data_IF_176279093373
#
_entry.id   IF_176279093373
#
_cell.length_a   1.000
_cell.length_b   1.000
_cell.length_c   1.000
_cell.angle_alpha   90.00
_cell.angle_beta   90.00
_cell.angle_gamma   90.00
#
_symmetry.space_group_name_H-M   'P 1'
#
loop_
_entity.id
_entity.type
_entity.pdbx_description
1 polymer ?
#
# COMPACT_ATOMS: atom_id res chain seq x y z
N UNK A 1 3.26 35.83 -65.85
CA UNK A 1 3.06 36.41 -64.39
C UNK A 1 1.81 37.03 -63.96
N UNK A 2 1.07 36.29 -63.28
CA UNK A 2 1.73 36.01 -61.88
C UNK A 2 0.59 35.17 -61.06
N UNK A 3 0.82 33.77 -61.01
CA UNK A 3 0.31 33.40 -59.92
C UNK A 3 0.88 33.79 -58.53
N UNK A 4 0.00 34.01 -57.57
CA UNK A 4 0.37 33.74 -55.95
C UNK A 4 -1.10 34.03 -55.33
N UNK A 5 -1.14 32.59 -54.57
CA UNK A 5 -1.49 31.66 -53.90
C UNK A 5 -2.37 32.67 -52.45
N UNK A 6 -3.51 32.59 -52.42
CA UNK A 6 -3.66 33.32 -50.71
C UNK A 6 -3.54 31.61 -50.15
N UNK A 7 -2.97 31.38 -49.78
CA UNK A 7 -3.29 30.17 -48.43
C UNK A 7 -3.37 30.21 -46.99
N UNK A 8 -5.00 30.45 -47.01
CA UNK A 8 -5.74 30.20 -45.75
C UNK A 8 -5.51 29.08 -45.11
N UNK A 9 -4.04 28.99 -43.95
CA UNK A 9 -4.12 28.01 -43.03
C UNK A 9 -5.29 28.36 -42.20
N UNK A 10 -6.19 26.95 -42.51
CA UNK A 10 -7.24 26.88 -41.00
C UNK A 10 -6.13 25.47 -40.34
N UNK A 11 -5.70 25.70 -39.45
CA UNK A 11 -5.56 25.11 -38.39
C UNK A 11 -6.73 25.00 -37.54
N UNK A 12 -6.96 23.94 -38.30
CA UNK A 12 -8.37 22.43 -37.72
C UNK A 12 -7.77 21.70 -36.51
N UNK A 13 -7.41 22.61 -35.31
CA UNK A 13 -7.39 21.74 -34.05
C UNK A 13 -8.54 20.91 -34.01
N UNK A 14 -7.77 19.61 -34.70
CA UNK A 14 -8.58 18.21 -34.18
C UNK A 14 -9.14 18.13 -33.21
N UNK A 15 -10.14 18.61 -32.31
CA UNK A 15 -10.97 17.87 -31.08
C UNK A 15 -11.58 16.81 -31.33
N UNK A 16 -11.09 15.99 -31.67
CA UNK A 16 -11.20 14.51 -31.49
C UNK A 16 -11.91 14.70 -30.40
N UNK A 17 -13.46 13.76 -30.32
CA UNK A 17 -14.10 13.69 -28.99
C UNK A 17 -13.50 12.75 -27.87
N UNK A 18 -13.11 13.26 -26.87
CA UNK A 18 -12.44 12.43 -26.11
C UNK A 18 -12.86 11.42 -25.78
N UNK A 19 -12.69 9.96 -26.28
CA UNK A 19 -13.49 8.54 -25.87
C UNK A 19 -13.23 8.58 -24.51
N UNK A 20 -14.44 8.51 -23.70
CA UNK A 20 -14.65 7.87 -21.99
C UNK A 20 -13.73 7.54 -21.81
N UNK A 21 -13.53 5.78 -22.35
CA UNK A 21 -12.84 4.99 -22.18
C UNK A 21 -11.28 5.26 -21.88
N UNK A 22 -11.00 6.05 -22.89
CA UNK A 22 -9.77 6.48 -22.50
C UNK A 22 -9.21 7.36 -21.85
N UNK A 23 -10.20 8.14 -21.03
CA UNK A 23 -9.53 9.15 -20.05
C UNK A 23 -9.98 8.12 -18.47
N UNK A 24 -10.97 7.27 -18.55
CA UNK A 24 -10.97 6.01 -17.54
C UNK A 24 -9.52 5.56 -17.17
N UNK A 25 -8.89 5.11 -18.20
CA UNK A 25 -7.52 4.48 -18.30
C UNK A 25 -6.42 5.19 -17.90
N UNK A 26 -6.34 6.53 -18.17
CA UNK A 26 -5.48 7.41 -17.89
C UNK A 26 -5.61 7.59 -16.24
N UNK A 27 -6.72 7.84 -15.46
CA UNK A 27 -6.98 8.00 -14.48
C UNK A 27 -6.69 6.93 -13.65
N UNK A 28 -6.84 5.95 -14.03
CA UNK A 28 -6.44 4.73 -12.98
C UNK A 28 -5.27 4.34 -13.57
N UNK A 29 -4.37 4.55 -14.38
CA UNK A 29 -2.31 4.47 -14.47
C UNK A 29 -2.28 5.46 -13.62
N UNK A 30 -2.19 6.99 -13.64
CA UNK A 30 -2.26 7.96 -13.02
C UNK A 30 -2.79 7.79 -11.34
N UNK A 31 -3.50 7.19 -10.87
CA UNK A 31 -3.83 7.17 -9.37
C UNK A 31 -2.51 5.90 -9.03
N UNK A 32 -2.71 4.90 -9.60
CA UNK A 32 -1.48 3.56 -9.10
C UNK A 32 -0.33 4.54 -9.02
N UNK A 33 -0.02 5.19 -10.55
CA UNK A 33 1.40 5.66 -10.36
C UNK A 33 1.77 6.55 -9.27
N UNK A 34 0.82 7.57 -8.61
CA UNK A 34 0.98 8.31 -7.93
C UNK A 34 0.92 7.82 -6.00
N UNK A 35 0.16 6.52 -5.99
CA UNK A 35 -0.10 5.66 -4.75
C UNK A 35 1.48 5.19 -4.81
N UNK A 36 2.16 4.12 -5.77
CA UNK A 36 3.41 4.01 -5.69
C UNK A 36 4.48 4.67 -5.65
N UNK A 37 4.60 6.38 -6.21
CA UNK A 37 5.19 7.08 -5.79
C UNK A 37 5.36 7.44 -4.37
N UNK A 38 3.91 7.92 -3.84
CA UNK A 38 4.36 8.31 -2.60
C UNK A 38 4.52 7.25 -1.21
N UNK A 39 4.13 5.84 -1.81
CA UNK A 39 4.66 4.77 -0.66
C UNK A 39 6.15 4.52 -0.90
N UNK A 40 6.64 4.70 -2.31
CA UNK A 40 8.16 4.73 -2.66
C UNK A 40 9.08 5.32 -1.44
N UNK A 41 8.36 6.63 -1.49
CA UNK A 41 9.32 7.87 -0.64
C UNK A 41 9.06 7.62 1.09
N UNK A 42 7.82 6.88 1.45
CA UNK A 42 7.52 6.61 2.53
C UNK A 42 8.31 5.14 3.02
N UNK A 43 9.49 4.48 2.12
CA UNK A 43 10.19 3.04 2.65
C UNK A 43 11.67 3.65 3.32
N UNK A 44 11.21 2.92 4.78
CA UNK A 44 12.49 3.18 5.81
C UNK A 44 12.17 4.52 6.36
N UNK A 45 11.32 5.38 6.48
CA UNK A 45 11.00 6.69 7.48
C UNK A 45 10.28 6.03 8.43
N UNK A 46 10.25 7.24 9.27
CA UNK A 46 9.34 7.03 10.58
C UNK A 46 8.52 8.29 10.56
N UNK A 47 7.94 8.19 11.72
CA UNK A 47 7.17 9.75 12.08
C UNK A 47 5.92 10.14 11.28
N UNK A 48 5.15 11.33 12.04
CA UNK A 48 3.85 11.82 11.47
C UNK A 48 4.18 12.11 9.90
N UNK A 49 4.76 12.49 9.13
CA UNK A 49 4.73 12.61 8.08
C UNK A 49 4.87 11.57 7.23
N UNK A 50 5.41 10.58 7.29
CA UNK A 50 5.67 9.01 6.91
C UNK A 50 4.68 8.60 7.36
N UNK A 51 4.30 8.54 8.49
CA UNK A 51 2.95 8.10 8.23
C UNK A 51 1.49 8.39 7.84
N UNK A 52 1.51 10.04 7.77
CA UNK A 52 0.66 10.01 6.98
C UNK A 52 0.36 9.88 5.09
N UNK A 53 1.45 10.06 4.76
CA UNK A 53 2.12 9.70 3.58
C UNK A 53 1.96 8.08 2.98
N UNK A 54 1.87 7.26 3.99
CA UNK A 54 1.44 5.78 4.22
C UNK A 54 -0.28 5.81 3.68
N UNK A 55 -0.89 6.45 4.57
CA UNK A 55 -2.38 6.68 4.68
C UNK A 55 -2.64 6.82 3.20
N UNK A 56 -2.34 8.00 2.78
CA UNK A 56 -2.13 8.66 1.73
C UNK A 56 -1.99 7.67 0.25
N UNK A 57 -0.69 7.04 0.19
CA UNK A 57 -0.06 6.40 -0.78
C UNK A 57 -0.96 4.62 -1.02
N UNK A 58 -1.57 3.98 0.43
CA UNK A 58 -2.16 3.33 0.16
C UNK A 58 -3.72 3.34 -0.26
N UNK A 59 -4.38 4.80 0.25
CA UNK A 59 -5.49 4.89 0.11
C UNK A 59 -5.62 5.27 -1.52
N UNK A 60 -4.32 6.09 -2.25
CA UNK A 60 -4.59 6.06 -3.73
C UNK A 60 -3.85 4.37 -4.65
N UNK A 61 -3.64 3.63 -3.88
CA UNK A 61 -3.60 2.31 -4.40
C UNK A 61 -4.35 1.61 -3.92
N UNK A 62 -5.33 1.84 -3.22
CA UNK A 62 -6.72 1.38 -3.43
C UNK A 62 -7.56 1.83 -3.96
N UNK A 63 -8.02 3.30 -4.38
CA UNK A 63 -8.73 4.24 -5.33
C UNK A 63 -8.18 2.98 -6.84
N UNK A 64 -7.37 3.16 -7.41
CA UNK A 64 -6.70 2.73 -8.59
C UNK A 64 -6.69 1.59 -8.76
N UNK A 65 -6.72 0.27 -7.65
CA UNK A 65 -6.83 -1.03 -7.65
C UNK A 65 -8.54 -1.19 -8.13
N UNK A 66 -9.85 -0.43 -7.37
CA UNK A 66 -11.00 -0.40 -7.21
C UNK A 66 -11.57 0.25 -8.90
N UNK A 67 -10.75 1.21 -9.40
CA UNK A 67 -10.84 1.71 -10.66
C UNK A 67 -10.32 0.83 -11.40
N UNK A 68 -8.92 -0.34 -11.37
CA UNK A 68 -8.28 -0.92 -12.29
C UNK A 68 -9.56 -2.24 -12.37
N UNK A 69 -10.19 -2.89 -11.26
CA UNK A 69 -11.24 -3.41 -11.09
C UNK A 69 -12.12 -3.24 -12.05
N UNK A 70 -12.55 -2.20 -11.89
CA UNK A 70 -13.97 -1.60 -12.15
C UNK A 70 -13.74 -1.63 -14.06
N UNK A 71 -12.44 -1.58 -14.88
CA UNK A 71 -12.10 -1.52 -15.85
C UNK A 71 -12.17 -2.78 -16.40
N UNK A 72 -11.79 -3.51 -15.59
CA UNK A 72 -11.49 -5.40 -16.26
C UNK A 72 -12.47 -6.07 -16.00
N UNK A 73 -13.52 -5.96 -15.44
CA UNK A 73 -15.04 -6.34 -15.33
C UNK A 73 -15.76 -5.98 -16.19
N UNK A 74 -15.33 -4.60 -16.99
CA UNK A 74 -16.16 -4.42 -17.98
C UNK A 74 -15.81 -5.14 -19.36
N UNK A 75 -14.40 -4.98 -19.23
CA UNK A 75 -13.79 -5.91 -20.45
C UNK A 75 -14.58 -7.54 -20.48
N UNK A 76 -14.06 -8.03 -19.59
CA UNK A 76 -14.62 -9.48 -19.35
C UNK A 76 -16.18 -9.52 -19.40
N UNK A 77 -16.56 -8.61 -19.38
CA UNK A 77 -18.38 -8.68 -19.56
C UNK A 77 -18.36 -8.96 -20.73
N UNK A 78 -18.05 -7.40 -21.57
CA UNK A 78 -17.71 -7.06 -22.86
C UNK A 78 -17.60 -8.12 -23.78
N UNK A 79 -16.67 -9.53 -23.34
CA UNK A 79 -15.41 -9.91 -24.25
C UNK A 79 -16.52 -11.25 -25.31
N UNK A 80 -16.27 -11.15 -26.50
CA UNK A 80 -17.05 -11.88 -27.01
C UNK A 80 -16.38 -13.73 -27.04
N UNK A 81 -15.03 -13.47 -26.68
CA UNK A 81 -14.28 -14.94 -25.99
C UNK A 81 -14.87 -15.34 -25.22
N UNK A 82 -15.19 -16.78 -25.11
CA UNK A 82 -15.87 -17.56 -24.77
C UNK A 82 -15.10 -18.19 -23.38
N UNK A 83 -13.62 -18.04 -23.72
CA UNK A 83 -13.06 -18.80 -22.83
C UNK A 83 -12.57 -17.48 -21.79
N UNK A 84 -12.78 -16.16 -22.18
CA UNK A 84 -12.91 -14.84 -21.12
C UNK A 84 -13.66 -15.70 -19.80
N UNK A 85 -14.81 -15.50 -20.48
CA UNK A 85 -16.35 -16.07 -19.43
C UNK A 85 -16.84 -17.32 -19.19
N UNK A 86 -15.59 -18.06 -18.48
CA UNK A 86 -15.18 -19.02 -18.08
C UNK A 86 -15.22 -18.93 -16.49
N UNK A 87 -15.36 -19.75 -15.42
CA UNK A 87 -15.95 -19.50 -14.32
C UNK A 87 -13.79 -19.36 -13.82
N UNK A 88 -13.31 -20.65 -14.16
CA UNK A 88 -11.64 -20.54 -14.36
C UNK A 88 -11.13 -18.98 -14.12
N UNK A 89 -11.45 -18.50 -15.54
CA UNK A 89 -10.49 -17.21 -16.39
C UNK A 89 -11.09 -16.40 -15.06
N UNK A 90 -12.52 -16.24 -15.00
CA UNK A 90 -12.73 -14.86 -14.04
C UNK A 90 -12.28 -14.77 -12.60
N UNK A 91 -12.16 -16.39 -12.18
CA UNK A 91 -11.42 -16.72 -10.78
C UNK A 91 -10.08 -15.83 -10.57
N UNK A 92 -9.39 -16.36 -11.75
CA UNK A 92 -7.40 -16.06 -12.01
C UNK A 92 -7.88 -14.83 -12.31
N UNK A 93 -8.48 -13.95 -12.84
CA UNK A 93 -8.21 -12.87 -13.50
C UNK A 93 -9.02 -11.36 -12.51
N UNK A 94 -10.15 -11.43 -11.39
CA UNK A 94 -10.44 -10.90 -10.68
C UNK A 94 -10.60 -11.47 -9.11
N UNK A 95 -10.50 -12.63 -9.30
CA UNK A 95 -10.51 -13.02 -8.13
C UNK A 95 -9.05 -12.17 -7.13
N UNK A 96 -7.87 -12.37 -7.37
CA UNK A 96 -6.54 -11.42 -6.56
C UNK A 96 -7.20 -10.46 -6.12
N UNK A 97 -8.26 -9.22 -6.91
CA UNK A 97 -8.53 -8.01 -6.32
C UNK A 97 -8.80 -7.50 -5.11
N UNK A 98 -10.14 -8.82 -5.08
CA UNK A 98 -10.70 -8.65 -3.83
C UNK A 98 -9.67 -9.05 -2.45
N UNK A 99 -8.90 -10.24 -2.07
CA UNK A 99 -8.46 -10.20 -1.22
C UNK A 99 -7.22 -8.64 -1.54
N UNK A 100 -6.45 -8.41 -2.53
CA UNK A 100 -5.77 -7.11 -2.69
C UNK A 100 -6.74 -5.67 -2.20
N UNK A 101 -8.09 -5.96 -2.22
CA UNK A 101 -8.50 -4.35 -1.42
C UNK A 101 -9.00 -4.47 -0.48
N UNK A 102 -9.54 -5.70 0.33
CA UNK A 102 -9.57 -5.69 1.09
C UNK A 102 -8.21 -6.01 2.61
N UNK A 103 -6.97 -6.28 1.90
CA UNK A 103 -6.02 -6.20 2.53
C UNK A 103 -5.37 -4.47 2.58
N UNK A 104 -5.33 -3.94 1.43
CA UNK A 104 -5.03 -2.16 1.70
C UNK A 104 -6.33 -1.95 2.35
N UNK A 105 -7.18 -1.87 2.06
CA UNK A 105 -8.41 -1.29 2.95
C UNK A 105 -8.00 -1.56 4.67
N UNK A 106 -7.66 -2.74 5.13
CA UNK A 106 -7.28 -3.44 6.73
C UNK A 106 -6.31 -2.57 6.84
N UNK A 107 -5.09 -2.02 5.74
CA UNK A 107 -3.82 -1.69 6.31
C UNK A 107 -4.45 -0.09 6.36
N UNK A 108 -4.91 0.50 6.01
CA UNK A 108 -5.50 1.79 6.01
C UNK A 108 -6.12 1.81 7.51
N UNK A 109 -6.85 0.99 8.04
CA UNK A 109 -7.75 1.18 8.84
C UNK A 109 -6.58 0.60 10.06
N UNK A 110 -5.75 0.07 10.14
CA UNK A 110 -4.56 -0.60 11.06
C UNK A 110 -3.90 1.18 11.49
N UNK A 111 -3.28 1.93 10.43
CA UNK A 111 -2.51 3.20 10.14
C UNK A 111 -3.30 4.11 10.76
N UNK A 112 -4.21 4.38 10.59
CA UNK A 112 -5.40 5.17 10.90
C UNK A 112 -5.93 5.45 12.37
N UNK A 113 -6.54 4.26 12.76
CA UNK A 113 -7.21 3.95 14.10
C UNK A 113 -5.85 4.16 15.10
N UNK A 114 -4.24 4.01 14.84
CA UNK A 114 -3.31 3.99 15.31
C UNK A 114 -2.33 4.78 15.38
N UNK A 115 -2.84 6.24 14.81
CA UNK A 115 -2.10 6.72 13.83
C UNK A 115 -0.77 7.61 14.94
N UNK A 116 -1.45 7.96 16.37
CA UNK A 116 -0.74 8.63 17.32
C UNK A 116 0.47 7.81 17.73
N UNK A 117 0.28 6.47 17.78
CA UNK A 117 1.26 5.35 18.38
C UNK A 117 2.15 5.23 17.21
N UNK A 118 2.04 4.78 16.10
CA UNK A 118 2.86 4.76 14.95
C UNK A 118 3.85 6.02 14.98
N UNK A 119 2.79 7.24 14.77
CA UNK A 119 3.68 8.37 14.07
C UNK A 119 4.65 8.99 15.30
N UNK A 120 4.55 8.41 16.83
CA UNK A 120 5.13 8.80 17.56
C UNK A 120 5.95 8.16 17.90
N UNK A 121 6.51 6.85 16.87
CA UNK A 121 6.96 5.71 17.47
C UNK A 121 7.21 5.00 18.54
N UNK A 122 5.66 5.00 19.13
CA UNK A 122 5.28 4.19 20.35
C UNK A 122 5.05 2.73 20.29
N UNK A 123 6.06 2.42 18.97
CA UNK A 123 5.83 0.64 18.85
C UNK A 123 7.00 0.18 19.18
N UNK A 124 7.09 -1.07 18.90
CA UNK A 124 8.09 -2.34 19.05
C UNK A 124 9.01 -1.82 17.93
N UNK A 125 10.49 -1.38 17.50
CA UNK A 125 11.43 -1.84 16.11
C UNK A 125 10.53 -2.92 15.16
N UNK A 126 10.08 -3.70 15.89
CA UNK A 126 9.29 -4.94 14.67
C UNK A 126 8.08 -4.19 14.12
N UNK A 127 7.46 -3.37 14.30
CA UNK A 127 6.85 -3.01 13.85
C UNK A 127 6.54 -2.24 12.80
N UNK A 128 8.05 -1.49 12.89
CA UNK A 128 8.36 -0.91 11.71
C UNK A 128 9.33 -0.98 10.10
N UNK A 129 9.66 -2.54 11.28
CA UNK A 129 10.02 -3.50 9.94
C UNK A 129 9.25 -3.95 9.51
N UNK A 130 8.18 -4.28 10.02
CA UNK A 130 6.87 -5.37 9.39
C UNK A 130 5.90 -3.65 8.34
N UNK A 131 6.20 -2.82 9.20
CA UNK A 131 5.69 -1.65 7.98
C UNK A 131 6.22 -1.20 6.71
N UNK A 132 7.51 -1.37 6.73
CA UNK A 132 8.39 -1.44 5.42
C UNK A 132 8.24 -2.72 4.75
N UNK A 133 8.05 -3.68 5.35
CA UNK A 133 7.79 -5.06 4.94
C UNK A 133 6.63 -4.29 3.99
N UNK A 134 5.57 -4.12 4.74
CA UNK A 134 4.08 -4.24 4.00
C UNK A 134 4.26 -3.24 2.86
N UNK A 135 5.00 -1.83 2.94
CA UNK A 135 5.03 -0.80 2.15
C UNK A 135 5.93 -1.79 0.53
N UNK A 136 6.99 -2.46 0.96
CA UNK A 136 7.51 -3.01 -0.57
C UNK A 136 7.13 -4.29 -0.91
N UNK A 137 5.66 -4.58 -0.08
CA UNK A 137 5.03 -5.95 -0.53
C UNK A 137 3.54 -5.59 -1.45
N UNK A 138 3.32 -4.23 -1.03
CA UNK A 138 2.38 -3.44 -1.90
C UNK A 138 2.76 -2.67 -2.85
N UNK A 139 3.96 -2.12 -3.13
CA UNK A 139 5.44 -1.63 -4.33
C UNK A 139 4.97 -2.94 -5.10
N UNK A 140 5.23 -4.11 -4.68
CA UNK A 140 5.75 -5.35 -5.58
C UNK A 140 4.04 -5.74 -6.13
N UNK A 141 3.09 -5.72 -5.38
CA UNK A 141 1.59 -6.08 -5.95
C UNK A 141 1.16 -5.68 -6.84
N UNK A 142 1.48 -3.98 -6.75
CA UNK A 142 0.97 -2.59 -7.79
C UNK A 142 1.85 -2.83 -9.15
N UNK A 143 2.83 -3.26 -8.95
CA UNK A 143 3.74 -3.26 -10.42
C UNK A 143 3.15 -4.71 -10.77
N UNK A 144 3.14 -6.15 -9.96
CA UNK A 144 2.54 -7.09 -10.70
C UNK A 144 1.14 -6.88 -11.57
N UNK A 145 0.11 -6.40 -10.67
CA UNK A 145 -0.87 -6.20 -11.43
C UNK A 145 -1.01 -5.05 -12.36
N UNK A 146 0.12 -4.24 -12.81
CA UNK A 146 -0.15 -3.14 -13.77
C UNK A 146 0.79 -4.04 -15.14
N UNK A 147 1.76 -4.40 -14.62
CA UNK A 147 2.57 -5.21 -15.82
C UNK A 147 1.76 -6.18 -16.50
N UNK A 148 0.96 -7.34 -15.48
CA UNK A 148 -0.07 -8.40 -16.25
C UNK A 148 -1.31 -7.65 -16.59
N UNK A 149 -1.64 -6.36 -16.52
CA UNK A 149 -2.55 -5.84 -17.26
C UNK A 149 -2.36 -4.63 -18.27
N UNK A 150 -1.34 -4.78 -18.21
CA UNK A 150 -1.06 -3.97 -19.45
C UNK A 150 0.30 -5.02 -20.84
N UNK A 151 0.06 -6.60 -20.73
CA UNK A 151 0.44 -7.36 -21.09
C UNK A 151 -0.36 -7.39 -22.81
N UNK A 152 0.81 -7.70 -23.56
CA UNK A 152 0.02 -8.13 -25.05
C UNK A 152 -1.36 -9.23 -24.38
N UNK A 153 -1.03 -10.35 -24.41
CA UNK A 153 -1.73 -11.07 -23.59
C UNK A 153 -3.51 -10.59 -23.02
N UNK A 154 -3.15 -10.05 -22.13
CA UNK A 154 -4.02 -9.13 -21.39
C UNK A 154 -4.79 -8.66 -22.39
N UNK A 155 -4.30 -7.85 -23.28
CA UNK A 155 -5.15 -6.71 -24.22
C UNK A 155 -5.78 -7.91 -25.66
N UNK A 156 -5.29 -8.83 -25.70
CA UNK A 156 -5.83 -9.91 -26.49
C UNK A 156 -6.56 -10.34 -26.14
N UNK A 157 -6.52 -10.93 -25.21
CA UNK A 157 -7.73 -12.43 -24.46
C UNK A 157 -8.25 -11.95 -24.00
N UNK A 158 -7.99 -10.68 -22.72
CA UNK A 158 -8.96 -10.59 -21.94
C UNK A 158 -8.68 -11.16 -20.45
N UNK A 159 -7.30 -12.02 -20.45
CA UNK A 159 -7.46 -13.17 -19.28
C UNK A 159 -5.77 -12.65 -18.83
N UNK A 160 -5.79 -13.07 -17.62
CA UNK A 160 -4.38 -12.75 -17.00
C UNK A 160 -4.03 -14.17 -17.18
N UNK A 161 -2.65 -14.64 -17.18
CA UNK A 161 -1.66 -15.44 -17.44
C UNK A 161 -2.07 -16.59 -16.25
N UNK A 162 -2.21 -17.87 -15.99
CA UNK A 162 -2.40 -18.55 -14.82
C UNK A 162 -1.51 -18.74 -13.91
N UNK A 163 -0.38 -18.43 -14.49
CA UNK A 163 0.66 -18.90 -13.83
C UNK A 163 1.06 -17.20 -12.95
N UNK A 164 0.62 -16.15 -13.41
CA UNK A 164 0.82 -14.89 -13.16
C UNK A 164 -0.33 -14.50 -11.58
N UNK A 165 -1.26 -14.91 -12.22
CA UNK A 165 -2.56 -15.20 -11.44
C UNK A 165 -2.40 -15.96 -9.87
N UNK A 166 -1.55 -17.04 -10.12
CA UNK A 166 -1.13 -17.63 -8.93
C UNK A 166 -0.45 -16.98 -8.21
N UNK A 167 0.75 -16.42 -8.72
CA UNK A 167 2.30 -15.66 -8.19
C UNK A 167 1.19 -14.38 -6.99
N UNK A 168 0.04 -13.73 -8.06
CA UNK A 168 -0.24 -12.62 -7.41
C UNK A 168 -0.86 -13.11 -5.84
N UNK A 169 -1.68 -14.37 -6.07
CA UNK A 169 -2.36 -14.95 -4.57
C UNK A 169 -1.18 -15.08 -3.71
N UNK A 170 -0.69 -15.77 -4.30
CA UNK A 170 1.01 -16.39 -3.16
C UNK A 170 2.06 -14.76 -2.67
N UNK A 171 1.75 -13.73 -3.27
CA UNK A 171 2.33 -12.28 -2.65
C UNK A 171 1.30 -11.62 -1.68
N UNK A 172 -0.46 -11.99 -1.96
CA UNK A 172 -1.23 -11.53 -1.23
C UNK A 172 -1.39 -12.01 0.18
N UNK A 173 -1.00 -13.38 -0.10
CA UNK A 173 -0.95 -14.45 1.15
C UNK A 173 0.06 -14.11 2.36
N UNK A 174 0.94 -13.99 1.65
CA UNK A 174 2.72 -12.99 2.32
C UNK A 174 1.85 -11.81 3.33
N UNK A 175 1.14 -10.67 2.40
CA UNK A 175 0.66 -9.67 2.68
C UNK A 175 -0.28 -10.26 3.82
N UNK A 176 -0.84 -10.94 3.65
CA UNK A 176 -1.36 -11.42 4.84
C UNK A 176 -1.42 -11.29 6.37
N UNK A 177 -0.13 -12.51 6.12
CA UNK A 177 0.98 -12.82 6.67
C UNK A 177 1.39 -11.62 7.97
N UNK A 178 2.02 -10.65 6.91
CA UNK A 178 2.44 -9.56 7.63
C UNK A 178 1.56 -8.05 8.31
N UNK A 179 0.31 -8.07 7.73
CA UNK A 179 -0.64 -7.27 8.04
C UNK A 179 -1.37 -7.90 9.54
N UNK A 180 -1.50 -9.56 9.30
CA UNK A 180 -1.76 -10.39 10.77
C UNK A 180 -1.08 -9.83 12.16
N UNK A 181 0.26 -10.25 11.67
CA UNK A 181 1.50 -9.83 12.35
C UNK A 181 1.83 -8.30 12.77
N UNK A 182 1.53 -7.74 12.13
CA UNK A 182 1.30 -5.76 12.67
C UNK A 182 0.00 -5.94 13.43
N UNK A 183 -1.00 -6.21 13.29
CA UNK A 183 -2.39 -6.18 13.62
C UNK A 183 -2.15 -6.73 15.51
N UNK A 184 -1.42 -8.01 15.63
CA UNK A 184 -1.03 -8.64 16.52
C UNK A 184 0.08 -7.56 17.64
N UNK A 185 1.00 -7.10 16.81
CA UNK A 185 2.22 -5.80 17.65
C UNK A 185 1.05 -5.03 18.29
N UNK A 186 -0.15 -4.45 17.13
CA UNK A 186 -0.55 -2.69 17.44
C UNK A 186 -1.63 -2.92 18.83
N UNK A 187 -1.98 -4.35 18.83
CA UNK A 187 -3.31 -4.23 20.07
C UNK A 187 -2.01 -4.81 21.44
N UNK A 188 -1.38 -5.96 20.84
CA UNK A 188 -0.95 -6.24 22.64
C UNK A 188 -0.10 -5.23 23.25
N UNK A 189 1.11 -5.05 22.02
CA UNK A 189 2.09 -3.70 22.25
C UNK A 189 1.49 -2.74 23.06
N UNK A 190 0.48 -2.08 22.55
CA UNK A 190 0.18 -1.05 23.00
C UNK A 190 -1.29 -1.27 25.07
N UNK A 191 -1.31 -2.18 24.42
CA UNK A 191 -2.57 -2.81 25.47
C UNK A 191 -1.84 -2.56 27.16
N UNK A 192 -0.73 -4.31 27.42
CA UNK A 192 0.06 -4.37 28.13
C UNK A 192 1.47 -3.84 27.75
N UNK A 193 2.37 -3.48 27.06
CA UNK A 193 3.71 -3.73 26.87
C UNK A 193 3.69 -2.60 27.69
N UNK A 194 3.64 -1.51 27.27
CA UNK A 194 3.79 0.12 28.33
C UNK A 194 3.27 0.36 29.62
N UNK A 195 2.21 -0.52 29.75
CA UNK A 195 1.91 -0.08 31.33
C UNK A 195 3.13 -1.07 32.40
N UNK A 196 3.79 -2.16 32.01
CA UNK A 196 5.06 -3.02 32.64
C UNK A 196 6.46 -2.50 32.20
N UNK A 197 6.85 -2.06 30.99
CA UNK A 197 8.08 -1.74 30.36
C UNK A 197 8.27 -0.10 31.55
N UNK A 198 7.05 0.55 31.87
CA UNK A 198 6.99 1.70 32.72
C UNK A 198 7.49 1.65 33.86
N UNK A 199 6.24 0.15 34.36
CA UNK A 199 7.04 0.11 35.66
C UNK A 199 7.90 -0.51 35.97
N UNK A 200 8.90 -1.37 35.42
CA UNK A 200 10.00 -2.03 35.38
C UNK A 200 11.02 -0.54 35.19
N UNK A 201 11.39 0.02 34.45
CA UNK A 201 12.04 1.17 34.57
C UNK A 201 12.02 2.03 35.55
N UNK A 202 10.83 2.47 36.06
CA UNK A 202 10.66 3.30 37.35
C UNK A 202 11.27 2.31 38.65
N UNK A 203 11.23 1.01 38.61
CA UNK A 203 11.33 0.22 40.00
C UNK A 203 12.91 -0.05 39.57
N UNK A 204 13.34 -0.33 38.35
CA UNK A 204 14.98 -0.15 38.59
C UNK A 204 15.61 1.68 38.48
N UNK A 205 15.41 2.59 38.61
CA UNK A 205 15.48 3.80 38.85
C UNK A 205 15.21 3.95 40.40
N UNK A 206 14.43 3.59 40.64
CA UNK A 206 14.26 3.50 42.53
C UNK A 206 15.19 2.53 42.84
N UNK A 207 15.63 1.58 42.72
CA UNK A 207 16.92 0.65 42.91
C UNK A 207 17.95 1.21 43.17
N UNK A 208 18.40 1.88 41.83
CA UNK A 208 19.72 2.70 42.13
C UNK A 208 19.95 4.02 42.95
N UNK A 209 18.47 4.13 42.44
CA UNK A 209 18.25 5.64 43.75
C UNK A 209 19.01 5.28 44.74
N UNK A 210 18.32 4.19 45.56
CA UNK A 210 18.31 3.53 47.05
C UNK A 210 19.64 3.33 47.30
N UNK A 211 20.66 2.47 45.99
CA UNK A 211 21.71 2.13 46.27
C UNK A 211 23.27 3.28 46.54
N UNK A 212 22.73 4.18 45.93
CA UNK A 212 23.52 5.42 45.78
C UNK A 212 23.28 6.15 47.47
N UNK A 213 22.14 5.95 47.71
CA UNK A 213 22.08 7.06 49.16
C UNK A 213 22.52 6.23 49.92
N UNK A 214 22.42 4.43 50.05
CA UNK A 214 23.10 3.17 51.16
C UNK A 214 24.58 3.74 51.23
N UNK A 215 25.09 3.87 49.79
CA UNK A 215 26.33 3.98 49.86
C UNK A 215 27.09 5.36 50.41
N UNK A 216 26.50 6.42 50.58
CA UNK A 216 26.97 7.49 51.10
C UNK A 216 26.56 7.55 52.54
N UNK A 217 25.73 7.14 52.60
CA UNK A 217 25.73 6.64 54.32
C UNK A 217 26.75 5.87 54.60
N UNK A 218 27.25 5.10 54.39
CA UNK A 218 28.38 4.11 54.91
C UNK A 218 29.53 4.78 54.75
N UNK A 219 29.88 5.63 53.62
CA UNK A 219 31.18 6.77 54.01
C UNK A 219 31.23 7.75 54.83
N UNK A 220 30.20 8.56 55.48
CA UNK A 220 29.98 9.10 56.67
C UNK A 220 29.84 8.47 58.25
N UNK A 221 29.89 7.28 58.29
CA UNK A 221 29.73 6.39 59.65
C UNK A 221 31.37 6.07 59.91
N UNK A 222 31.95 5.77 58.91
CA UNK A 222 33.58 5.81 59.21
C UNK A 222 34.57 6.75 59.15
N UNK A 223 34.54 7.55 59.71
CA UNK A 223 35.18 8.42 60.65
C UNK A 223 34.61 9.22 61.79
#
# INVERSE_FOLDING_TARGET
>A
MSDASVTNSSDVTSTNPLKPGKIFRKATTATLIAGFIILFLTLGTGGESSTMGRIIGLSFTLVGLILFLSNTLQKVVKSSNKEAKSVIAIVTTLGPFLPAIGLLAWAIIIYSEHFDAIAKNKLTPSFSMLGTFLVLINLILTYMFYKNMNSKEFIETQQINKVSGMIIYFVEVLFLVIMISMFIIVRYFLTDGFKNYKEGMKNRYKKISNMKMKMKMKVNTGK
#
